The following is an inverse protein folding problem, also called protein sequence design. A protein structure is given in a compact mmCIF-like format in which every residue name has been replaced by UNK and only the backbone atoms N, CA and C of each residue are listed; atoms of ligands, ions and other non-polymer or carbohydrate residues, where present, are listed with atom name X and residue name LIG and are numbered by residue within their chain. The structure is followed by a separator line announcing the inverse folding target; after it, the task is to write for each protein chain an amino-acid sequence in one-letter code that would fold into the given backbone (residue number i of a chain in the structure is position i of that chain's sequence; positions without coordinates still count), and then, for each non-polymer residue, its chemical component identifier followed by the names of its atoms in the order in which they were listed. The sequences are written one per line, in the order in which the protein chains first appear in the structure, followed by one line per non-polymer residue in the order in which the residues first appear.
data_IF_425472205857
#
_entry.id   IF_425472205857
#
_cell.length_a   1.000
_cell.length_b   1.000
_cell.length_c   1.000
_cell.angle_alpha   90.00
_cell.angle_beta   90.00
_cell.angle_gamma   90.00
#
_symmetry.space_group_name_H-M   'P 1'
#
loop_
_entity.id
_entity.type
_entity.pdbx_description
1 polymer ?
#
# COMPACT_ATOMS: atom_id res chain seq x y z
N UNK A 1 45.58 73.58 -38.75
CA UNK A 1 45.13 72.17 -38.73
C UNK A 1 44.90 71.56 -39.60
N UNK A 2 44.94 71.54 -40.80
CA UNK A 2 45.50 69.82 -41.38
C UNK A 2 44.50 69.20 -40.87
N UNK A 3 43.74 68.32 -42.53
CA UNK A 3 43.66 68.44 -43.68
C UNK A 3 42.95 66.90 -44.38
N UNK A 4 43.26 67.14 -45.83
CA UNK A 4 42.88 65.71 -46.63
C UNK A 4 41.89 64.70 -46.08
N UNK A 5 41.17 64.82 -47.72
CA UNK A 5 40.78 63.67 -48.74
C UNK A 5 40.43 62.25 -47.78
N UNK A 6 39.55 61.66 -48.38
CA UNK A 6 39.47 60.06 -48.80
C UNK A 6 38.85 59.29 -49.40
N UNK A 7 38.40 58.59 -50.35
CA UNK A 7 37.45 57.32 -50.58
C UNK A 7 38.22 56.13 -49.90
N UNK A 8 37.10 55.46 -49.19
CA UNK A 8 38.09 53.73 -49.43
C UNK A 8 36.43 53.05 -49.58
N UNK A 9 36.56 52.40 -50.41
CA UNK A 9 35.66 50.83 -51.05
C UNK A 9 36.33 49.80 -50.18
N UNK A 10 35.92 48.67 -50.21
CA UNK A 10 35.71 47.87 -49.62
C UNK A 10 35.23 46.66 -48.67
N UNK A 11 34.85 45.92 -48.74
CA UNK A 11 34.48 44.04 -48.29
C UNK A 11 33.32 43.68 -47.83
N UNK A 12 32.65 42.77 -48.93
CA UNK A 12 31.57 42.03 -48.34
C UNK A 12 32.55 40.72 -46.86
N UNK A 13 31.67 40.61 -46.16
CA UNK A 13 31.60 39.61 -45.26
C UNK A 13 30.30 38.64 -45.56
N UNK A 14 30.44 37.24 -46.12
CA UNK A 14 29.70 36.15 -46.16
C UNK A 14 29.14 36.12 -44.44
N UNK A 15 27.62 35.99 -44.59
CA UNK A 15 27.29 35.73 -43.36
C UNK A 15 25.51 35.02 -43.91
N UNK A 16 24.47 34.68 -43.44
CA UNK A 16 24.71 34.01 -42.20
C UNK A 16 23.59 32.29 -43.13
N UNK A 17 24.43 31.19 -43.41
CA UNK A 17 23.43 30.21 -43.57
C UNK A 17 21.66 30.30 -42.43
N UNK A 18 21.31 28.80 -42.93
CA UNK A 18 19.88 28.69 -42.32
C UNK A 18 18.64 29.34 -42.29
N UNK A 19 17.98 29.28 -43.38
CA UNK A 19 16.36 29.19 -43.19
C UNK A 19 15.93 28.84 -42.51
N UNK A 20 15.38 29.03 -41.26
CA UNK A 20 14.55 28.71 -40.23
C UNK A 20 13.54 27.90 -40.84
N UNK A 21 13.85 26.75 -40.23
CA UNK A 21 12.68 25.63 -40.40
C UNK A 21 10.76 25.59 -39.87
N UNK A 22 10.06 25.58 -39.77
CA UNK A 22 8.90 25.76 -39.41
C UNK A 22 8.88 24.90 -38.11
N UNK A 23 8.82 25.76 -36.80
CA UNK A 23 8.51 24.72 -35.43
C UNK A 23 7.35 24.27 -35.54
N UNK A 24 6.61 23.32 -35.88
CA UNK A 24 5.97 22.45 -35.20
C UNK A 24 6.09 21.75 -34.02
N UNK A 25 5.33 22.33 -33.28
CA UNK A 25 5.01 22.38 -32.21
C UNK A 25 4.59 20.91 -31.66
N UNK A 26 5.10 19.81 -31.72
CA UNK A 26 4.69 18.67 -31.15
C UNK A 26 4.00 18.46 -29.99
N UNK A 27 3.32 17.47 -29.29
CA UNK A 27 2.71 17.51 -28.03
C UNK A 27 3.64 17.10 -27.14
N UNK A 28 3.84 17.70 -25.97
CA UNK A 28 4.94 17.16 -25.12
C UNK A 28 4.11 15.67 -24.77
N UNK A 29 4.64 14.20 -25.04
CA UNK A 29 4.29 12.96 -24.91
C UNK A 29 5.24 12.70 -23.56
N UNK A 30 4.52 13.25 -22.62
CA UNK A 30 5.35 12.90 -21.32
C UNK A 30 4.70 11.47 -21.02
N UNK A 31 5.37 10.11 -21.47
CA UNK A 31 5.41 8.78 -21.19
C UNK A 31 5.95 8.68 -19.37
N UNK A 32 4.87 8.98 -18.58
CA UNK A 32 5.17 8.54 -17.12
C UNK A 32 5.39 6.74 -17.62
N UNK A 33 6.61 6.74 -17.06
CA UNK A 33 7.27 5.13 -17.30
C UNK A 33 6.74 4.83 -15.90
N UNK A 34 5.53 3.80 -16.06
CA UNK A 34 4.86 3.43 -14.96
C UNK A 34 5.93 2.43 -14.36
N UNK A 35 6.16 2.28 -13.05
CA UNK A 35 7.54 1.96 -12.53
C UNK A 35 7.29 0.47 -12.45
N UNK A 36 7.41 -0.47 -13.30
CA UNK A 36 7.58 -1.98 -13.21
C UNK A 36 7.38 -2.41 -11.55
N UNK A 37 6.53 -3.27 -11.62
CA UNK A 37 6.60 -3.83 -9.93
C UNK A 37 7.37 -5.05 -10.19
N UNK A 38 8.36 -5.02 -9.35
CA UNK A 38 9.23 -6.20 -9.04
C UNK A 38 8.28 -7.48 -8.26
N UNK A 39 8.60 -8.49 -8.70
CA UNK A 39 8.23 -9.75 -7.69
C UNK A 39 8.37 -9.36 -5.84
N UNK A 40 9.91 -8.63 -5.91
CA UNK A 40 9.44 -8.29 -4.34
C UNK A 40 9.17 -7.01 -4.02
N UNK A 41 8.45 -6.37 -4.83
CA UNK A 41 7.76 -5.39 -4.34
C UNK A 41 6.07 -6.05 -4.60
N UNK A 42 5.87 -6.77 -5.24
CA UNK A 42 4.18 -7.37 -4.97
C UNK A 42 4.26 -8.47 -3.47
N UNK A 43 5.48 -8.95 -3.37
CA UNK A 43 5.21 -9.79 -1.85
C UNK A 43 5.14 -8.95 -0.50
N UNK A 44 6.05 -7.32 -0.91
CA UNK A 44 6.10 -6.54 0.03
C UNK A 44 4.53 -5.82 -0.02
N UNK A 45 3.79 -5.36 -1.14
CA UNK A 45 2.50 -5.03 -1.02
C UNK A 45 1.73 -6.15 -0.09
N UNK A 46 1.67 -7.58 -1.34
CA UNK A 46 1.29 -8.25 -0.37
C UNK A 46 1.32 -8.51 1.33
N UNK A 47 2.19 -8.47 1.68
CA UNK A 47 2.19 -8.36 3.32
C UNK A 47 1.84 -7.83 3.83
N UNK A 48 1.34 -6.63 3.21
CA UNK A 48 1.12 -5.25 4.15
C UNK A 48 -0.61 -5.18 3.81
N UNK A 49 -1.35 -5.80 3.07
CA UNK A 49 -2.50 -6.54 3.07
C UNK A 49 -3.04 -7.84 3.83
N UNK A 50 -2.22 -8.37 3.63
CA UNK A 50 -2.34 -9.88 4.85
C UNK A 50 -2.46 -9.34 6.58
N UNK A 51 -1.15 -8.41 6.72
CA UNK A 51 -1.09 -7.38 8.17
C UNK A 51 -2.00 -6.38 8.34
N UNK A 52 -2.53 -6.34 7.25
CA UNK A 52 -3.87 -5.27 7.60
C UNK A 52 -4.97 -6.10 7.91
N UNK A 53 -4.73 -7.40 7.26
CA UNK A 53 -6.21 -8.05 7.66
C UNK A 53 -7.53 -8.30 6.24
N UNK A 54 -6.52 -7.84 5.28
CA UNK A 54 -7.40 -7.85 3.70
C UNK A 54 -6.81 -9.58 2.97
N UNK A 55 -7.85 -10.47 2.90
CA UNK A 55 -7.36 -11.65 2.58
C UNK A 55 -7.54 -11.66 0.49
N UNK A 56 -7.01 -10.65 0.25
CA UNK A 56 -7.30 -9.97 -1.25
C UNK A 56 -5.90 -10.38 -1.82
N UNK A 57 -5.22 -11.30 -3.01
CA UNK A 57 -4.59 -11.58 -3.60
C UNK A 57 -3.94 -10.55 -4.54
N UNK A 58 -2.95 -10.21 -4.62
CA UNK A 58 -2.22 -9.62 -5.59
C UNK A 58 -1.61 -10.16 -7.16
N UNK A 59 -2.54 -10.71 -7.81
CA UNK A 59 -2.18 -11.17 -9.26
C UNK A 59 -2.32 -10.34 -9.92
N UNK A 60 -0.42 -11.08 -10.73
CA UNK A 60 0.01 -10.14 -11.80
C UNK A 60 -0.65 -10.39 -13.14
N UNK A 61 -1.77 -11.26 -13.27
CA UNK A 61 -1.86 -12.11 -14.54
C UNK A 61 -3.95 -11.61 -14.05
N UNK A 62 -4.29 -11.91 -15.22
CA UNK A 62 -5.85 -12.18 -16.02
C UNK A 62 -7.13 -11.61 -15.61
N UNK A 63 -6.94 -9.81 -15.53
CA UNK A 63 -8.29 -8.44 -15.02
C UNK A 63 -9.41 -9.35 -14.62
N UNK A 64 -8.80 -9.89 -13.62
CA UNK A 64 -9.98 -10.51 -13.03
C UNK A 64 -10.35 -10.00 -11.98
N UNK A 65 -10.81 -8.82 -11.45
CA UNK A 65 -11.16 -8.09 -9.85
C UNK A 65 -10.33 -7.92 -8.76
N UNK A 66 -9.32 -7.53 -9.42
CA UNK A 66 -8.47 -6.92 -8.46
C UNK A 66 -9.04 -6.49 -6.95
N UNK A 67 -8.47 -6.85 -6.21
CA UNK A 67 -9.72 -6.05 -4.62
C UNK A 67 -8.91 -4.35 -4.64
N UNK A 68 -10.05 -3.38 -4.35
CA UNK A 68 -9.91 -2.28 -4.62
C UNK A 68 -8.66 -1.69 -3.30
N UNK A 69 -8.58 -2.16 -2.21
CA UNK A 69 -7.23 -2.51 -1.44
C UNK A 69 -5.87 -2.22 -1.95
N UNK A 70 -5.65 -3.64 -2.83
CA UNK A 70 -4.84 -4.26 -3.80
C UNK A 70 -4.30 -2.96 -4.31
N UNK A 71 -5.55 -2.55 -5.36
CA UNK A 71 -5.26 -1.31 -6.54
C UNK A 71 -4.66 0.02 -6.01
N UNK A 72 -5.30 0.53 -4.95
CA UNK A 72 -4.93 1.35 -3.98
C UNK A 72 -3.38 1.00 -3.38
N UNK A 73 -3.06 0.05 -3.22
CA UNK A 73 -1.43 -0.21 -2.87
C UNK A 73 -0.71 0.13 -3.91
N UNK A 74 -0.74 -0.64 -5.19
CA UNK A 74 -0.44 -0.23 -6.50
C UNK A 74 -0.25 0.68 -6.86
N UNK A 75 -1.39 1.62 -6.82
CA UNK A 75 -1.30 3.13 -7.05
C UNK A 75 0.00 3.93 -6.21
N UNK A 76 -0.32 3.70 -5.45
CA UNK A 76 0.43 4.49 -4.24
C UNK A 76 2.18 4.16 -4.87
N UNK A 77 2.44 3.15 -4.28
CA UNK A 77 3.65 2.64 -4.80
C UNK A 77 4.38 2.96 -6.03
N UNK A 78 3.23 3.52 -7.20
CA UNK A 78 3.47 4.13 -8.68
C UNK A 78 3.78 5.05 -8.17
N UNK A 79 3.26 5.91 -7.44
CA UNK A 79 3.47 7.31 -7.22
C UNK A 79 4.74 7.77 -6.33
N UNK A 80 5.27 6.30 -5.90
CA UNK A 80 6.58 6.52 -4.91
C UNK A 80 6.28 6.32 -3.70
N UNK A 81 4.91 5.92 -2.81
CA UNK A 81 5.11 5.38 -1.70
C UNK A 81 5.71 4.03 -1.22
N UNK A 82 6.78 3.90 -0.93
CA UNK A 82 7.32 2.80 -1.02
C UNK A 82 7.96 1.75 0.34
N UNK A 83 7.57 3.08 1.41
CA UNK A 83 7.23 2.25 3.08
C UNK A 83 5.76 1.76 3.33
N UNK A 84 6.22 0.36 3.66
CA UNK A 84 5.47 -0.86 3.99
C UNK A 84 4.57 0.29 4.94
N UNK A 85 4.92 0.95 6.01
CA UNK A 85 4.12 1.04 7.66
C UNK A 85 3.10 2.40 6.59
N UNK A 86 4.06 3.61 5.94
CA UNK A 86 2.93 4.52 4.85
C UNK A 86 2.16 3.71 4.25
N UNK A 87 2.31 2.70 3.91
CA UNK A 87 1.28 1.73 3.24
C UNK A 87 0.12 1.57 3.71
N UNK A 88 0.59 0.57 4.75
CA UNK A 88 -0.66 0.48 6.04
C UNK A 88 -1.48 1.60 6.69
N UNK A 89 -0.91 2.90 6.34
CA UNK A 89 -1.54 4.09 7.18
C UNK A 89 -2.37 4.51 6.21
N UNK A 90 -2.28 4.50 4.98
CA UNK A 90 -2.60 4.56 3.64
C UNK A 90 -4.79 4.23 3.84
N UNK A 91 -3.92 2.30 4.02
CA UNK A 91 -4.92 1.77 3.80
C UNK A 91 -6.11 2.07 5.21
N UNK A 92 -5.49 2.39 6.39
CA UNK A 92 -6.58 2.69 7.37
C UNK A 92 -7.13 4.04 7.05
N UNK A 93 -6.68 4.86 6.07
CA UNK A 93 -7.10 6.33 6.03
C UNK A 93 -8.04 6.22 5.13
N UNK A 94 -7.82 5.40 4.07
CA UNK A 94 -8.94 5.53 2.82
C UNK A 94 -10.20 4.19 2.91
N UNK A 95 -9.82 3.54 4.04
CA UNK A 95 -11.09 2.07 4.38
C UNK A 95 -11.35 2.29 5.66
N UNK A 96 -10.61 3.59 6.19
CA UNK A 96 -10.69 2.71 8.00
C UNK A 96 -10.12 2.05 8.83
N UNK A 97 -9.91 2.35 10.08
CA UNK A 97 -9.21 1.17 10.57
C UNK A 97 -10.03 -0.65 10.60
N UNK A 98 -9.51 -1.28 9.77
CA UNK A 98 -9.96 -3.08 10.43
C UNK A 98 -9.73 -3.33 11.31
N UNK A 99 -10.51 -3.59 12.19
CA UNK A 99 -10.84 -3.91 14.01
C UNK A 99 -9.99 -5.03 13.77
N UNK A 100 -8.64 -5.25 14.31
CA UNK A 100 -7.51 -6.48 14.09
C UNK A 100 -8.49 -8.01 15.10
N UNK A 101 -8.36 -8.96 14.30
CA UNK A 101 -9.21 -10.24 14.98
C UNK A 101 -9.19 -10.04 16.11
N UNK A 102 -10.33 -10.20 17.07
CA UNK A 102 -10.66 -10.20 18.43
C UNK A 102 -9.43 -11.30 18.81
N UNK A 103 -8.72 -10.77 19.48
CA UNK A 103 -7.54 -11.70 20.63
C UNK A 103 -8.78 -12.97 21.00
N UNK A 104 -7.86 -14.14 20.76
CA UNK A 104 -8.63 -15.11 21.10
C UNK A 104 -8.84 -15.39 22.55
N UNK A 105 -9.82 -15.17 23.06
CA UNK A 105 -10.49 -14.89 24.47
C UNK A 105 -10.60 -16.59 24.85
N UNK A 106 -9.64 -17.18 25.46
CA UNK A 106 -9.55 -18.65 26.22
C UNK A 106 -10.80 -18.35 26.74
N UNK A 107 -11.96 -19.01 27.10
CA UNK A 107 -12.83 -19.41 27.29
C UNK A 107 -12.57 -19.78 28.75
N UNK A 108 -12.85 -19.07 30.05
CA UNK A 108 -12.75 -19.57 31.39
C UNK A 108 -13.88 -20.49 31.47
N UNK A 109 -13.58 -22.08 31.84
CA UNK A 109 -14.48 -22.76 31.87
C UNK A 109 -14.09 -23.49 33.43
N UNK A 110 -15.69 -23.55 33.99
CA UNK A 110 -15.67 -23.53 35.25
C UNK A 110 -15.27 -25.51 35.31
N UNK A 111 -14.27 -26.01 35.65
CA UNK A 111 -14.37 -27.24 35.89
C UNK A 111 -15.50 -27.88 36.19
N UNK A 112 -16.04 -27.55 37.12
CA UNK A 112 -17.37 -28.15 37.73
C UNK A 112 -18.79 -27.69 36.31
N UNK A 113 -18.82 -27.25 35.52
CA UNK A 113 -19.30 -26.89 34.70
C UNK A 113 -19.24 -28.25 33.57
N UNK A 114 -17.64 -28.84 33.12
CA UNK A 114 -17.32 -29.68 32.75
C UNK A 114 -17.53 -30.80 32.95
N UNK A 115 -16.92 -30.67 34.44
CA UNK A 115 -17.34 -32.11 35.16
C UNK A 115 -18.33 -32.82 35.88
N UNK A 116 -19.27 -31.93 35.69
CA UNK A 116 -20.42 -32.15 36.81
C UNK A 116 -19.84 -31.91 38.44
N UNK A 117 -20.83 -31.31 39.35
CA UNK A 117 -20.80 -31.49 40.99
C UNK A 117 -20.45 -32.79 41.79
N UNK A 118 -19.42 -32.35 42.27
CA UNK A 118 -18.65 -33.28 43.29
C UNK A 118 -19.77 -34.03 44.24
N UNK A 119 -20.18 -35.37 43.74
CA UNK A 119 -21.00 -36.50 44.54
C UNK A 119 -20.87 -36.22 46.23
N UNK A 120 -19.57 -35.93 47.26
CA UNK A 120 -19.37 -35.91 48.20
C UNK A 120 -20.10 -35.07 49.26
N UNK A 121 -21.61 -34.26 48.97
CA UNK A 121 -22.01 -33.81 49.73
C UNK A 121 -23.15 -34.74 50.38
N UNK A 122 -23.35 -36.05 49.85
CA UNK A 122 -24.17 -37.08 50.40
C UNK A 122 -23.84 -36.96 52.70
N UNK A 123 -23.93 -35.93 52.55
CA UNK A 123 -23.67 -36.35 54.52
C UNK A 123 -24.85 -37.23 54.70
N UNK A 124 -24.78 -38.15 55.02
CA UNK A 124 -25.62 -39.71 55.65
C UNK A 124 -25.55 -39.27 57.00
N UNK A 125 -26.24 -38.18 57.59
CA UNK A 125 -27.12 -37.78 59.15
C UNK A 125 -27.39 -38.87 59.14
N UNK A 126 -27.54 -40.44 59.60
CA UNK A 126 -28.36 -41.00 60.00
C UNK A 126 -27.39 -41.82 61.77
N UNK A 127 -27.49 -40.68 62.32
CA UNK A 127 -27.66 -40.88 64.14
C UNK A 127 -28.83 -42.26 64.52
N UNK A 128 -28.30 -42.83 65.63
CA UNK A 128 -29.50 -44.59 65.84
C UNK A 128 -30.33 -44.11 66.40
N UNK A 129 -31.69 -44.07 66.02
CA UNK A 129 -32.58 -44.04 66.67
C UNK A 129 -33.14 -45.84 68.06
N UNK A 130 -32.83 -44.99 69.11
CA UNK A 130 -32.72 -46.42 69.89
C UNK A 130 -34.18 -46.57 70.07
N UNK A 131 -35.16 -47.70 69.81
CA UNK A 131 -36.31 -48.29 70.59
C UNK A 131 -36.31 -49.53 71.22
N UNK A 132 -37.06 -49.43 72.40
CA UNK A 132 -36.96 -50.42 73.42
C UNK A 132 -36.79 -51.87 73.42
#
# INVERSE_FOLDING_TARGET
MIAASAAIERALPTSELNSFAPTKGGPMSSTSKKPYLTSSDLDMLQSVLDNAGYAARIEVDDGKGCNVAAMLLIKLFQEGVTSPAMLSLALEHHFGKLKAPPKPVTPVYDRYAIQGLPSDTRKTNLKPEARS
#
